data_IF_209519950900
#
_entry.id   IF_209519950900
#
_cell.length_a   1.000
_cell.length_b   1.000
_cell.length_c   1.000
_cell.angle_alpha   90.00
_cell.angle_beta   90.00
_cell.angle_gamma   90.00
#
_symmetry.space_group_name_H-M   'P 1'
#
loop_
_entity.id
_entity.type
_entity.pdbx_description
1 polymer ?
#
# COMPACT_ATOMS: atom_id res chain seq x y z
N UNK A 1 1.77 -36.67 6.85
CA UNK A 1 1.27 -35.87 6.00
C UNK A 1 1.82 -34.80 5.11
N UNK A 2 1.88 -34.89 3.87
CA UNK A 2 2.86 -33.42 3.68
C UNK A 2 1.67 -32.39 3.68
N UNK A 3 1.94 -31.21 4.19
CA UNK A 3 1.07 -30.11 4.29
C UNK A 3 1.27 -29.73 2.75
N UNK A 4 0.14 -29.20 2.12
CA UNK A 4 0.26 -28.88 0.78
C UNK A 4 0.55 -27.20 1.35
N UNK A 5 1.55 -26.81 -0.36
CA UNK A 5 2.04 -25.27 0.04
C UNK A 5 0.47 -24.56 -0.80
N UNK A 6 -0.27 -23.87 0.12
CA UNK A 6 -0.66 -22.38 -0.74
C UNK A 6 0.31 -21.35 -1.89
N UNK A 7 0.48 -21.68 -2.99
CA UNK A 7 1.22 -21.05 -3.40
C UNK A 7 0.76 -19.78 -4.03
N UNK A 8 -0.30 -19.03 -3.90
CA UNK A 8 -1.20 -17.89 -3.90
C UNK A 8 -0.30 -16.93 -2.63
N UNK A 9 -0.53 -17.46 -1.05
CA UNK A 9 -0.31 -16.97 -0.15
C UNK A 9 1.72 -16.86 -0.55
N UNK A 10 1.95 -17.84 -0.58
CA UNK A 10 3.63 -17.83 -0.72
C UNK A 10 4.01 -17.14 -1.41
N UNK A 11 3.31 -16.45 -2.80
CA UNK A 11 4.17 -15.64 -3.73
C UNK A 11 3.65 -14.06 -3.35
N UNK A 12 2.88 -14.18 -3.05
CA UNK A 12 2.11 -12.65 -2.42
C UNK A 12 2.21 -12.07 -1.66
N UNK A 13 2.36 -13.30 -0.38
CA UNK A 13 2.31 -12.29 1.19
C UNK A 13 3.70 -11.56 0.88
N UNK A 14 3.51 -10.55 2.00
CA UNK A 14 4.69 -9.99 1.84
C UNK A 14 4.53 -9.60 3.65
N UNK A 15 5.92 -9.96 3.95
CA UNK A 15 6.63 -9.77 5.71
C UNK A 15 7.86 -8.36 5.14
N UNK A 16 7.69 -7.14 5.08
CA UNK A 16 8.93 -6.23 4.92
C UNK A 16 8.81 -5.32 6.57
N UNK A 17 9.15 -6.21 8.11
CA UNK A 17 9.45 -6.07 8.99
C UNK A 17 8.32 -5.14 9.65
N UNK A 18 8.94 -4.43 10.62
CA UNK A 18 7.80 -3.54 11.49
C UNK A 18 7.09 -2.18 10.77
N UNK A 19 6.07 -1.87 11.05
CA UNK A 19 5.44 -1.01 10.96
C UNK A 19 6.28 0.44 10.80
N UNK A 20 5.66 1.37 10.03
CA UNK A 20 6.30 2.38 9.66
C UNK A 20 6.04 3.51 9.97
N UNK A 21 6.72 4.53 10.84
CA UNK A 21 5.65 5.86 10.64
C UNK A 21 6.13 6.91 9.66
N UNK A 22 5.41 7.92 9.37
CA UNK A 22 5.48 8.92 8.04
C UNK A 22 4.64 10.18 8.41
N UNK A 23 5.22 11.41 8.03
CA UNK A 23 4.27 12.14 7.96
C UNK A 23 4.29 13.22 6.57
N UNK A 24 3.21 13.90 6.19
CA UNK A 24 2.74 14.31 5.10
C UNK A 24 2.24 15.54 5.60
N UNK A 25 3.03 17.06 5.50
CA UNK A 25 2.25 18.00 5.71
C UNK A 25 2.09 18.29 7.62
N UNK A 26 2.48 17.53 8.19
CA UNK A 26 2.39 17.53 9.74
C UNK A 26 1.04 16.42 10.08
N UNK A 27 0.46 15.58 9.30
CA UNK A 27 0.07 14.27 9.16
C UNK A 27 0.68 13.14 9.13
N UNK A 28 0.63 12.41 10.54
CA UNK A 28 1.44 11.25 10.86
C UNK A 28 0.20 10.20 10.16
N UNK A 29 0.93 9.15 9.92
CA UNK A 29 0.22 8.00 9.48
C UNK A 29 1.27 6.51 9.82
N UNK A 30 0.70 5.49 10.38
CA UNK A 30 1.75 4.48 10.19
C UNK A 30 0.99 3.22 9.64
N UNK A 31 2.24 3.11 8.35
CA UNK A 31 2.04 2.27 7.56
C UNK A 31 2.63 0.75 8.07
N UNK A 32 1.88 -0.11 7.80
CA UNK A 32 2.20 -1.72 7.71
C UNK A 32 2.91 -1.78 6.62
N UNK A 33 3.41 -3.08 7.33
CA UNK A 33 4.63 -3.62 6.19
C UNK A 33 4.30 -5.10 6.06
N UNK A 34 3.24 -5.53 6.81
CA UNK A 34 2.65 -7.44 6.68
C UNK A 34 1.31 -7.60 6.09
N UNK A 35 0.68 -7.88 4.84
CA UNK A 35 0.20 -7.93 4.31
C UNK A 35 0.13 -9.68 4.22
N UNK A 36 -1.45 -10.13 3.87
CA UNK A 36 -1.54 -11.57 3.50
C UNK A 36 -1.79 -11.81 1.94
N UNK A 37 -1.80 -12.69 1.33
CA UNK A 37 -1.81 -12.81 -0.32
C UNK A 37 -3.25 -11.59 -0.74
N UNK A 38 -4.29 -11.89 -0.13
CA UNK A 38 -5.52 -11.90 -0.37
C UNK A 38 -5.39 -9.83 -0.12
N UNK A 39 -4.79 -9.43 0.80
CA UNK A 39 -4.46 -8.25 0.77
C UNK A 39 -3.83 -7.25 -0.09
N UNK A 40 -2.38 -7.94 -0.45
CA UNK A 40 -2.03 -7.75 -1.92
C UNK A 40 -2.66 -7.92 -3.23
N UNK A 41 -3.55 -8.39 -2.79
CA UNK A 41 -4.34 -8.78 -4.16
C UNK A 41 -5.20 -7.63 -4.59
N UNK A 42 -6.20 -7.36 -3.18
CA UNK A 42 -6.52 -5.74 -3.23
C UNK A 42 -5.84 -4.56 -3.60
N UNK A 43 -4.24 -4.41 -2.89
CA UNK A 43 -3.85 -3.30 -3.53
C UNK A 43 -3.51 -3.52 -4.73
N UNK A 44 -2.89 -4.64 -5.49
CA UNK A 44 -3.04 -4.76 -6.82
C UNK A 44 -3.88 -3.93 -8.15
N UNK A 45 -4.99 -4.73 -6.99
CA UNK A 45 -6.46 -3.93 -8.06
C UNK A 45 -6.63 -2.65 -8.60
N UNK A 46 -6.14 -1.80 -7.33
CA UNK A 46 -6.22 -0.32 -7.36
C UNK A 46 -5.59 0.31 -8.57
N UNK A 47 -4.42 -0.87 -9.34
CA UNK A 47 -3.34 -0.29 -10.41
C UNK A 47 -3.57 -1.09 -11.84
N UNK A 48 -5.30 -1.66 -11.66
CA UNK A 48 -5.71 -2.25 -12.83
C UNK A 48 -6.67 -1.31 -13.11
N UNK A 49 -7.01 -2.08 -14.36
CA UNK A 49 -8.50 -1.47 -15.45
C UNK A 49 -9.77 -0.80 -14.71
N UNK A 50 -9.83 -1.90 -13.78
CA UNK A 50 -11.38 -1.98 -12.56
C UNK A 50 -11.10 -0.86 -11.98
N UNK A 51 -10.81 0.20 -11.74
CA UNK A 51 -10.39 1.46 -11.22
C UNK A 51 -10.41 2.51 -11.94
N UNK A 52 -10.18 2.15 -13.52
CA UNK A 52 -9.63 3.01 -14.07
C UNK A 52 -10.72 4.52 -14.39
N UNK A 53 -12.11 3.96 -13.89
CA UNK A 53 -13.32 5.39 -14.09
C UNK A 53 -13.56 5.75 -12.60
N UNK A 54 -12.64 5.00 -11.56
CA UNK A 54 -13.45 5.81 -10.27
C UNK A 54 -12.63 6.93 -9.78
N UNK A 55 -13.12 7.87 -9.36
CA UNK A 55 -12.43 8.62 -8.63
C UNK A 55 -11.10 8.79 -8.13
N UNK A 56 -10.04 9.66 -8.32
CA UNK A 56 -8.52 9.14 -7.62
C UNK A 56 -8.60 9.45 -6.11
N UNK A 57 -9.64 10.45 -5.90
CA UNK A 57 -9.58 10.50 -4.35
C UNK A 57 -9.93 8.83 -3.61
N UNK A 58 -11.02 8.30 -4.19
CA UNK A 58 -11.53 7.09 -3.44
C UNK A 58 -10.70 6.63 -3.71
N UNK A 59 -9.93 6.09 -4.85
CA UNK A 59 -8.62 4.79 -4.72
C UNK A 59 -7.64 5.08 -3.95
N UNK A 60 -7.45 6.33 -3.93
CA UNK A 60 -6.36 6.83 -2.70
C UNK A 60 -6.65 6.31 -1.36
N UNK A 61 -8.16 6.90 -1.26
CA UNK A 61 -8.50 6.31 0.39
C UNK A 61 -8.45 4.89 0.05
N UNK A 62 -8.86 4.06 -0.55
CA UNK A 62 -8.93 2.51 -0.41
C UNK A 62 -7.52 1.93 -0.24
N UNK A 63 -6.43 2.52 -1.20
CA UNK A 63 -4.87 2.32 -0.69
C UNK A 63 -4.83 2.82 0.37
N UNK A 64 -4.85 3.84 1.65
CA UNK A 64 -4.51 4.48 2.50
C UNK A 64 -5.26 3.45 3.67
N UNK A 65 -6.01 3.12 3.76
CA UNK A 65 -7.62 2.14 4.51
C UNK A 65 -6.15 0.77 4.19
N UNK A 66 -6.07 0.50 3.31
CA UNK A 66 -5.40 -0.88 3.44
C UNK A 66 -3.76 -1.04 3.95
N UNK A 67 -3.46 0.10 3.82
CA UNK A 67 -1.74 0.53 3.95
C UNK A 67 -1.68 0.99 5.50
N UNK A 68 -2.61 1.43 6.20
CA UNK A 68 -2.04 2.24 7.14
C UNK A 68 -3.42 1.19 8.73
N UNK A 69 -3.13 1.50 9.36
CA UNK A 69 -3.32 1.07 11.09
C UNK A 69 -3.72 2.47 11.98
N UNK A 70 -3.40 3.37 11.41
CA UNK A 70 -3.84 4.69 11.63
C UNK A 70 -5.65 5.09 12.12
N UNK A 71 -5.68 6.03 13.01
CA UNK A 71 -6.99 6.12 13.05
C UNK A 71 -7.77 6.93 11.83
N UNK A 72 -8.91 6.73 11.45
CA UNK A 72 -9.78 6.95 10.23
C UNK A 72 -9.97 8.58 9.92
N UNK A 73 -9.93 9.49 11.21
CA UNK A 73 -9.63 10.38 11.17
C UNK A 73 -8.22 11.19 10.44
N UNK A 74 -6.85 10.56 10.52
CA UNK A 74 -5.51 11.01 10.30
C UNK A 74 -6.08 10.53 9.21
N UNK A 75 -6.15 8.64 8.85
CA UNK A 75 -6.26 9.00 7.40
C UNK A 75 -6.94 9.76 6.42
N UNK A 76 -8.15 10.48 6.38
CA UNK A 76 -8.51 10.71 5.86
C UNK A 76 -7.84 12.48 5.96
N UNK A 77 -7.39 13.16 7.04
CA UNK A 77 -6.53 14.12 7.05
C UNK A 77 -5.59 14.14 6.18
N UNK A 78 -5.17 13.22 6.03
CA UNK A 78 -3.63 12.37 5.38
C UNK A 78 -3.87 12.16 3.83
N UNK A 79 -4.93 11.80 3.50
CA UNK A 79 -5.65 11.46 1.90
C UNK A 79 -5.88 12.69 1.08
N UNK A 80 -6.56 13.91 2.37
CA UNK A 80 -7.07 15.50 2.01
C UNK A 80 -5.54 15.26 1.64
N UNK A 81 -4.42 16.16 2.26
CA UNK A 81 -3.10 16.40 1.77
C UNK A 81 -2.94 15.84 0.46
N UNK A 82 -2.33 14.79 0.51
CA UNK A 82 -2.14 14.52 -1.07
C UNK A 82 -3.17 14.63 -2.08
N UNK A 83 -4.41 15.12 -1.76
CA UNK A 83 -5.05 15.55 -3.06
C UNK A 83 -4.69 16.62 -3.18
N UNK A 84 -3.81 17.80 -2.33
CA UNK A 84 -3.68 19.18 -2.15
C UNK A 84 -2.24 19.19 -3.16
N UNK A 85 -1.52 17.68 -3.68
CA UNK A 85 -0.75 18.01 -3.75
C UNK A 85 -0.65 18.45 -5.62
N UNK A 86 0.80 18.41 -5.93
CA UNK A 86 0.88 18.71 -7.59
C UNK A 86 0.24 17.17 -8.34
N UNK A 87 -0.04 16.89 -9.44
CA UNK A 87 -0.25 14.95 -10.01
C UNK A 87 1.05 14.82 -9.85
N UNK A 88 2.35 14.97 -10.49
CA UNK A 88 4.02 14.73 -10.02
C UNK A 88 3.98 14.64 -8.75
N UNK A 89 3.69 14.99 -7.77
CA UNK A 89 4.05 15.32 -6.88
C UNK A 89 3.68 13.86 -6.02
N UNK A 90 1.87 14.01 -6.49
CA UNK A 90 1.19 13.19 -5.27
C UNK A 90 1.57 11.59 -6.02
N UNK A 91 2.25 11.80 -7.34
CA UNK A 91 2.54 10.03 -8.14
C UNK A 91 4.03 9.67 -7.33
N UNK A 92 4.40 10.19 -7.07
CA UNK A 92 5.91 10.59 -6.45
C UNK A 92 5.50 9.61 -5.00
N UNK A 93 4.68 10.41 -4.14
CA UNK A 93 4.28 10.37 -2.75
C UNK A 93 4.15 8.85 -2.65
N UNK A 94 2.50 8.96 -3.52
CA UNK A 94 1.98 7.49 -3.78
C UNK A 94 2.84 6.46 -4.13
N UNK A 95 3.98 6.10 -4.63
CA UNK A 95 4.81 5.26 -5.08
C UNK A 95 5.77 4.66 -4.26
N UNK A 96 5.93 5.88 -2.94
CA UNK A 96 6.79 5.82 -2.45
C UNK A 96 6.17 5.63 -0.83
N UNK A 97 4.76 5.47 -0.41
CA UNK A 97 4.06 5.32 0.54
C UNK A 97 4.27 3.40 0.14
N UNK A 98 3.83 2.68 -1.00
CA UNK A 98 3.64 1.24 -1.43
C UNK A 98 5.24 1.10 -1.14
N UNK A 99 6.16 1.95 -1.83
CA UNK A 99 7.53 0.66 -1.41
C UNK A 99 7.44 0.75 0.64
N UNK A 100 7.25 2.29 1.10
CA UNK A 100 7.37 2.12 2.64
C UNK A 100 6.65 0.81 2.82
N UNK A 101 5.50 0.54 2.22
CA UNK A 101 5.02 -0.93 2.65
C UNK A 101 5.28 -2.01 2.58
N UNK A 102 6.78 -1.88 1.65
CA UNK A 102 6.86 -3.34 1.04
C UNK A 102 6.41 -3.64 -0.21
N UNK A 103 5.88 -3.27 -0.73
CA UNK A 103 4.90 -3.91 -2.09
C UNK A 103 5.40 -3.63 -3.08
N UNK A 104 5.88 -2.11 -3.05
CA UNK A 104 6.84 -2.50 -4.32
C UNK A 104 8.40 -1.99 -4.76
N UNK A 105 9.45 -2.28 -4.96
CA UNK A 105 10.36 -2.04 -5.28
C UNK A 105 11.09 -0.60 -5.86
N UNK A 106 12.16 -0.06 -5.58
CA UNK A 106 12.89 0.73 -6.25
C UNK A 106 12.44 0.96 -7.52
N UNK A 107 12.50 0.48 -8.28
CA UNK A 107 12.02 0.34 -9.70
C UNK A 107 10.77 0.50 -10.00
N UNK A 108 9.82 0.65 -8.72
CA UNK A 108 8.58 0.80 -9.21
C UNK A 108 7.62 -0.62 -9.54
N UNK A 109 8.05 -2.01 -9.49
CA UNK A 109 8.04 -3.20 -9.97
C UNK A 109 7.23 -3.60 -8.63
N UNK A 110 5.82 -4.73 -8.63
CA UNK A 110 5.49 -5.27 -7.55
C UNK A 110 6.61 -6.20 -7.30
N UNK A 111 6.88 -6.26 -5.38
CA UNK A 111 7.78 -7.66 -5.48
C UNK A 111 6.84 -8.68 -4.92
N UNK A 112 8.02 -9.87 -5.16
CA UNK A 112 7.15 -11.13 -5.31
C UNK A 112 7.81 -11.81 -3.93
N UNK A 113 7.02 -12.28 -3.01
CA UNK A 113 6.77 -12.78 -1.44
C UNK A 113 7.76 -12.17 -0.69
N UNK A 114 7.53 -12.59 0.35
CA UNK A 114 8.56 -12.48 1.50
C UNK A 114 9.60 -12.75 1.32
N UNK A 115 10.71 -11.95 1.45
CA UNK A 115 12.22 -12.10 1.81
C UNK A 115 12.16 -13.53 1.99
N UNK A 116 12.55 -14.35 2.03
CA UNK A 116 13.09 -15.66 2.69
C UNK A 116 14.35 -15.18 3.59
N UNK A 117 14.28 -15.38 4.78
CA UNK A 117 14.62 -15.19 6.06
C UNK A 117 16.54 -16.00 5.86
#
# INVERSE_FOLDING_TARGET
MSEKIDIFEKACSIDAGEPQEITLRGNDLTIRRNFTADEVHKIIRLYGPEVAEQPLQEVTRELIDLISTSEEKAKADFVNDLMQLSFPEFNKVQSLLTQIAGIRGEDGNFLTGSKDS
#
